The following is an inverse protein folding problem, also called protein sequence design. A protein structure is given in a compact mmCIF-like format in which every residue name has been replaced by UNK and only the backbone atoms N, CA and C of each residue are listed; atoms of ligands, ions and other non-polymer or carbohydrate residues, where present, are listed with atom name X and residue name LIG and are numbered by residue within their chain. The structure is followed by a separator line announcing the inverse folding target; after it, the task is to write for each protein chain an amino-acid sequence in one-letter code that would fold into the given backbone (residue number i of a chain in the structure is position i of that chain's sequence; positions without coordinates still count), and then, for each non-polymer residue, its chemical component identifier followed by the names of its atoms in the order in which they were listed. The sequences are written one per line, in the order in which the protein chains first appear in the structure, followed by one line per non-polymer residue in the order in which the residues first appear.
data_IF_065983405473
#
_entry.id   IF_065983405473
#
_cell.length_a   1.000
_cell.length_b   1.000
_cell.length_c   1.000
_cell.angle_alpha   90.00
_cell.angle_beta   90.00
_cell.angle_gamma   90.00
#
_symmetry.space_group_name_H-M   'P 1'
#
loop_
_entity.id
_entity.type
_entity.pdbx_description
1 polymer ?
#
# COMPACT_ATOMS: atom_id res chain seq x y z
N UNK A 1 11.49 -1.26 -21.49
CA UNK A 1 9.80 -2.07 -20.81
C UNK A 1 9.61 -1.90 -19.48
N UNK A 2 8.31 -0.18 -18.96
CA UNK A 2 8.21 -0.66 -17.62
C UNK A 2 6.78 -1.84 -17.42
N UNK A 3 7.56 -2.21 -16.79
CA UNK A 3 6.31 -3.83 -16.46
C UNK A 3 5.78 -3.15 -15.52
N UNK A 4 5.96 -2.11 -14.92
CA UNK A 4 5.12 -1.94 -13.51
C UNK A 4 4.96 -0.39 -13.71
N UNK A 5 3.65 0.16 -13.75
CA UNK A 5 3.33 1.54 -13.92
C UNK A 5 2.95 2.02 -12.70
N UNK A 6 3.26 2.97 -12.15
CA UNK A 6 2.88 3.87 -10.47
C UNK A 6 2.71 5.25 -10.69
N UNK A 7 1.80 5.82 -10.41
CA UNK A 7 0.80 7.19 -10.52
C UNK A 7 2.03 8.07 -9.99
N UNK A 8 3.04 7.01 -9.41
CA UNK A 8 3.61 8.70 -8.82
C UNK A 8 4.87 8.80 -9.81
N UNK A 9 4.79 8.54 -11.13
CA UNK A 9 5.63 8.84 -12.02
C UNK A 9 4.69 10.60 -12.33
N UNK A 10 3.85 10.59 -12.03
CA UNK A 10 2.98 12.13 -12.03
C UNK A 10 2.54 12.82 -11.08
N UNK A 11 3.09 13.02 -9.80
CA UNK A 11 2.90 13.50 -8.75
C UNK A 11 2.19 14.72 -8.80
N UNK A 12 1.14 15.04 -7.97
CA UNK A 12 0.51 16.20 -8.20
C UNK A 12 -0.67 15.89 -8.79
N UNK A 13 -0.94 15.76 -9.97
CA UNK A 13 -2.64 15.44 -10.67
C UNK A 13 -3.48 14.71 -9.96
N UNK A 14 -4.19 14.77 -10.42
CA UNK A 14 -5.30 13.80 -9.93
C UNK A 14 -5.32 12.49 -9.95
N UNK A 15 -5.32 11.24 -9.59
CA UNK A 15 -5.50 9.65 -10.13
C UNK A 15 -5.56 9.50 -11.35
N UNK A 16 -7.04 9.79 -11.60
CA UNK A 16 -7.15 9.76 -13.41
C UNK A 16 -6.67 10.40 -14.35
N UNK A 17 -6.01 12.09 -13.47
CA UNK A 17 -5.19 12.59 -14.67
C UNK A 17 -3.32 12.41 -15.07
N UNK A 18 -3.28 11.42 -13.86
CA UNK A 18 -1.91 10.48 -13.70
C UNK A 18 -2.03 9.25 -14.63
N UNK A 19 -3.17 8.75 -14.26
CA UNK A 19 -3.30 7.30 -14.95
C UNK A 19 -3.45 7.64 -16.43
N UNK A 20 -4.10 8.61 -17.23
CA UNK A 20 -3.87 8.62 -18.22
C UNK A 20 -2.53 8.92 -18.97
N UNK A 21 -1.80 9.82 -18.82
CA UNK A 21 -0.73 10.51 -18.90
C UNK A 21 0.44 8.83 -18.76
N UNK A 22 -0.24 7.72 -17.85
CA UNK A 22 0.85 6.86 -17.50
C UNK A 22 -0.29 5.93 -18.71
N UNK A 23 -0.94 5.82 -18.99
CA UNK A 23 -1.42 4.98 -20.21
C UNK A 23 -1.19 5.53 -21.43
N UNK A 24 -0.82 6.85 -22.25
CA UNK A 24 -0.63 7.47 -23.19
C UNK A 24 0.99 7.25 -22.87
N UNK A 25 2.22 6.30 -22.22
CA UNK A 25 3.47 6.02 -22.13
C UNK A 25 3.61 4.84 -21.87
N UNK A 26 2.24 3.92 -21.19
CA UNK A 26 2.54 2.69 -21.27
C UNK A 26 2.42 1.80 -22.24
N UNK A 27 3.51 0.96 -22.65
CA UNK A 27 3.17 -0.26 -23.78
C UNK A 27 2.34 -1.07 -23.93
N UNK A 28 0.99 -1.16 -23.46
CA UNK A 28 0.10 -2.11 -23.34
C UNK A 28 0.35 -2.98 -21.97
N UNK A 29 0.49 -2.15 -20.80
CA UNK A 29 0.48 -2.43 -19.62
C UNK A 29 -1.15 -1.81 -19.06
N UNK A 30 -1.78 -3.46 -18.20
CA UNK A 30 -3.09 -3.19 -17.85
C UNK A 30 -2.72 -3.12 -16.23
N UNK A 31 -1.94 -3.43 -15.48
CA UNK A 31 -1.10 -2.79 -14.50
C UNK A 31 -0.62 -1.72 -13.77
N UNK A 32 -1.79 -1.26 -12.95
CA UNK A 32 -1.33 0.33 -12.07
C UNK A 32 -1.24 0.09 -10.66
N UNK A 33 0.18 0.78 -9.98
CA UNK A 33 -0.15 1.27 -8.89
C UNK A 33 -0.49 2.68 -8.31
N UNK A 34 -1.36 2.41 -7.36
CA UNK A 34 -2.64 3.79 -7.26
C UNK A 34 -1.79 4.47 -5.80
N UNK A 35 -1.32 5.81 -5.81
CA UNK A 35 -0.03 5.78 -4.97
C UNK A 35 -0.29 7.46 -4.44
N UNK A 36 0.03 7.96 -2.95
CA UNK A 36 -0.32 8.95 -2.35
C UNK A 36 0.10 10.29 -2.95
N UNK A 37 0.68 10.02 -3.60
CA UNK A 37 1.18 11.21 -3.97
C UNK A 37 0.43 12.07 -5.32
N UNK A 38 -0.65 11.67 -5.52
CA UNK A 38 -1.83 11.81 -6.49
C UNK A 38 -3.25 12.48 -5.51
N UNK A 39 -3.46 13.22 -6.39
CA UNK A 39 -4.43 14.46 -5.59
C UNK A 39 -5.97 13.48 -5.39
N UNK A 40 -6.78 14.02 -4.58
CA UNK A 40 -8.14 13.44 -4.52
C UNK A 40 -8.19 12.33 -3.33
N UNK A 41 -9.17 11.68 -3.04
CA UNK A 41 -9.55 10.34 -2.19
C UNK A 41 -9.88 9.27 -3.26
N UNK A 42 -9.28 8.20 -2.71
CA UNK A 42 -9.39 6.85 -3.63
C UNK A 42 -10.96 6.14 -3.22
N UNK A 43 -11.98 6.17 -4.16
CA UNK A 43 -13.34 5.51 -3.72
C UNK A 43 -13.44 4.54 -5.32
N UNK A 44 -14.41 4.39 -4.76
CA UNK A 44 -15.49 3.45 -6.18
C UNK A 44 -15.59 3.86 -7.23
N UNK A 45 -15.81 4.96 -7.67
CA UNK A 45 -15.89 5.91 -8.64
C UNK A 45 -14.40 6.38 -9.29
N UNK A 46 -13.43 6.46 -8.49
CA UNK A 46 -11.58 6.59 -8.87
C UNK A 46 -11.51 5.47 -9.91
N UNK A 47 -11.77 4.32 -8.69
CA UNK A 47 -11.31 2.90 -9.33
C UNK A 47 -12.26 2.63 -10.47
N UNK A 48 -13.42 2.93 -10.87
CA UNK A 48 -14.16 3.08 -12.19
C UNK A 48 -13.82 3.77 -13.19
N UNK A 49 -13.10 4.48 -12.86
CA UNK A 49 -12.69 5.54 -13.98
C UNK A 49 -10.88 5.17 -14.19
N UNK A 50 -10.60 4.54 -13.21
CA UNK A 50 -9.13 4.15 -13.82
C UNK A 50 -9.16 2.53 -14.39
N UNK A 51 -10.63 2.13 -14.37
CA UNK A 51 -10.77 0.81 -15.18
C UNK A 51 -11.41 1.45 -16.58
N UNK A 52 -12.15 2.31 -16.41
CA UNK A 52 -12.46 2.91 -18.17
C UNK A 52 -11.05 3.58 -18.91
N UNK A 53 -9.94 4.08 -18.19
CA UNK A 53 -9.30 4.18 -18.94
C UNK A 53 -8.49 3.26 -19.45
N UNK A 54 -8.56 1.43 -19.14
CA UNK A 54 -7.62 0.63 -19.42
C UNK A 54 -6.96 -0.24 -18.62
N UNK A 55 -6.82 0.49 -17.31
CA UNK A 55 -6.24 -0.27 -16.07
C UNK A 55 -7.15 -1.60 -15.36
N UNK A 56 -7.08 -2.81 -15.76
CA UNK A 56 -7.84 -3.91 -15.46
C UNK A 56 -7.08 -4.41 -13.77
N UNK A 57 -5.86 -4.07 -13.84
CA UNK A 57 -4.95 -4.47 -12.68
C UNK A 57 -4.28 -3.65 -11.73
N UNK A 58 -5.00 -3.43 -10.57
CA UNK A 58 -4.67 -2.39 -9.62
C UNK A 58 -3.86 -2.75 -8.40
N UNK A 59 -2.69 -1.72 -7.72
CA UNK A 59 -2.64 -2.37 -6.44
C UNK A 59 -2.28 -0.67 -5.81
N UNK A 60 -3.20 -1.02 -4.55
CA UNK A 60 -2.55 0.01 -3.57
C UNK A 60 -1.35 0.37 -2.98
N UNK A 61 -0.33 1.10 -2.87
CA UNK A 61 0.49 1.85 -2.46
C UNK A 61 0.52 2.15 -0.75
N UNK A 62 1.04 2.18 0.23
CA UNK A 62 1.41 2.69 1.28
C UNK A 62 1.01 3.85 1.13
N UNK A 63 -0.24 4.68 2.31
CA UNK A 63 -0.65 6.17 2.28
C UNK A 63 -1.64 6.81 0.91
N UNK A 64 -1.78 5.55 0.71
CA UNK A 64 -3.21 6.08 -0.15
C UNK A 64 -4.15 6.86 0.42
N UNK A 65 -4.33 7.62 -0.20
CA UNK A 65 -5.24 8.74 0.26
C UNK A 65 -6.76 8.21 0.36
N UNK A 66 -7.39 7.75 1.75
CA UNK A 66 -8.56 7.39 2.04
C UNK A 66 -9.36 8.35 3.06
N UNK A 67 -10.50 8.21 2.65
CA UNK A 67 -11.56 9.15 3.88
C UNK A 67 -11.65 8.00 4.82
N UNK A 68 -11.23 8.54 5.73
CA UNK A 68 -11.46 7.54 6.79
C UNK A 68 -11.29 8.44 8.08
N UNK A 69 -10.70 9.62 8.38
CA UNK A 69 -10.97 10.81 9.15
C UNK A 69 -9.22 10.14 10.55
N UNK A 70 -8.62 9.66 10.04
CA UNK A 70 -7.19 9.94 10.71
C UNK A 70 -6.09 10.32 10.15
N UNK A 71 -4.67 9.94 10.34
CA UNK A 71 -3.37 10.28 10.54
C UNK A 71 -3.05 10.10 8.30
N UNK A 72 -2.66 10.93 7.96
CA UNK A 72 -2.45 10.96 6.45
C UNK A 72 -1.04 9.95 6.67
N UNK A 73 -0.37 9.61 7.37
CA UNK A 73 0.86 8.65 6.98
C UNK A 73 0.38 7.30 7.91
N UNK A 74 -0.10 6.26 7.58
CA UNK A 74 0.22 5.16 8.44
C UNK A 74 1.08 4.18 8.04
N UNK A 75 1.64 3.78 8.83
CA UNK A 75 3.09 2.75 8.52
C UNK A 75 3.01 1.14 9.19
N UNK A 76 3.63 0.54 8.99
CA UNK A 76 3.41 -0.86 10.36
C UNK A 76 3.85 -0.65 11.46
N UNK A 77 4.33 0.85 12.02
CA UNK A 77 4.68 0.76 13.36
C UNK A 77 3.62 1.42 14.01
N UNK A 78 2.81 2.13 13.34
CA UNK A 78 1.43 2.56 13.40
C UNK A 78 0.91 1.95 14.38
N UNK A 79 0.02 1.93 15.75
CA UNK A 79 -0.41 1.01 16.22
C UNK A 79 -1.69 0.61 15.98
N UNK A 80 -2.28 -0.45 16.36
CA UNK A 80 -3.30 -0.95 15.71
C UNK A 80 -4.37 -0.48 16.37
N UNK A 81 -4.79 0.63 16.90
CA UNK A 81 -5.80 0.58 17.90
C UNK A 81 -6.19 2.37 16.71
N UNK A 82 -5.12 2.75 16.28
CA UNK A 82 -4.83 3.89 15.45
C UNK A 82 -5.18 3.71 13.24
N UNK A 83 -4.57 2.57 13.14
CA UNK A 83 -4.50 2.10 11.80
C UNK A 83 -5.40 1.31 11.77
N UNK A 84 -6.43 0.65 12.36
CA UNK A 84 -7.36 -0.19 11.65
C UNK A 84 -8.57 0.51 10.98
N UNK A 85 -9.08 1.65 11.48
CA UNK A 85 -10.03 2.16 10.52
C UNK A 85 -9.73 2.28 8.89
N UNK A 86 -8.32 2.54 8.67
CA UNK A 86 -7.57 3.09 7.66
C UNK A 86 -7.56 1.57 6.93
N UNK A 87 -7.07 0.82 7.47
CA UNK A 87 -7.03 -0.99 6.79
C UNK A 87 -8.33 -1.52 6.35
N UNK A 88 -9.42 -0.97 7.35
CA UNK A 88 -10.81 -1.50 7.26
C UNK A 88 -11.32 -0.97 5.73
N UNK A 89 -10.90 0.79 5.42
CA UNK A 89 -11.60 1.16 4.65
C UNK A 89 -10.85 0.93 3.33
N UNK A 90 -9.43 0.52 3.39
CA UNK A 90 -8.83 0.25 2.39
C UNK A 90 -8.88 -1.62 2.02
N UNK A 91 -9.54 -2.41 2.87
CA UNK A 91 -9.65 -3.58 2.57
C UNK A 91 -10.99 -3.58 1.79
N UNK A 92 -12.21 -2.58 2.06
CA UNK A 92 -13.43 -2.55 1.42
C UNK A 92 -12.73 -2.11 -0.07
N UNK A 93 -12.01 -0.90 -0.30
CA UNK A 93 -11.41 -0.64 -2.36
C UNK A 93 -10.65 -1.50 -2.62
N UNK A 94 -9.64 -2.30 -1.50
CA UNK A 94 -9.13 -3.25 -2.62
C UNK A 94 -9.53 -4.49 -2.75
N UNK A 95 -10.78 -4.93 -2.55
CA UNK A 95 -11.92 -5.94 -2.70
C UNK A 95 -12.41 -5.28 -4.27
N UNK A 96 -13.36 -4.20 -4.14
CA UNK A 96 -13.73 -3.73 -5.27
C UNK A 96 -13.11 -3.69 -6.21
N UNK A 97 -11.67 -3.25 -6.15
CA UNK A 97 -10.36 -3.03 -7.49
C UNK A 97 -10.00 -4.71 -7.76
N UNK A 98 -10.34 -5.60 -7.21
CA UNK A 98 -10.19 -7.30 -7.19
C UNK A 98 -7.76 -6.98 -7.05
N UNK A 99 -7.98 -5.88 -6.04
CA UNK A 99 -6.45 -5.99 -6.06
C UNK A 99 -5.84 -7.58 -5.15
N UNK A 100 -4.25 -7.51 -5.76
CA UNK A 100 -3.92 -8.78 -5.19
C UNK A 100 -2.62 -8.62 -3.99
N UNK A 101 -2.28 -7.48 -4.01
CA UNK A 101 -1.41 -6.76 -3.02
C UNK A 101 -1.11 -5.43 -2.94
N UNK A 102 -0.69 -4.80 -1.75
CA UNK A 102 -0.59 -3.71 -1.12
C UNK A 102 1.02 -3.75 -0.59
N UNK A 103 1.30 -2.32 -0.57
CA UNK A 103 2.87 -1.99 0.17
C UNK A 103 2.30 -1.33 0.84
N UNK A 104 3.18 -1.32 2.21
CA UNK A 104 2.95 -0.68 3.64
C UNK A 104 4.50 -0.46 3.79
N UNK A 105 4.80 1.01 4.07
CA UNK A 105 6.53 1.53 5.01
C UNK A 105 6.44 0.83 6.12
N UNK A 106 7.90 0.24 6.71
CA UNK A 106 7.85 -0.04 7.74
C UNK A 106 7.54 0.57 8.71
N UNK A 107 7.88 1.80 8.51
CA UNK A 107 7.56 2.85 9.86
C UNK A 107 9.50 3.05 10.90
N UNK A 108 9.01 3.64 11.89
CA UNK A 108 10.14 4.34 12.74
C UNK A 108 10.29 3.14 13.45
N UNK A 109 11.83 2.97 14.49
CA UNK A 109 11.73 1.99 15.54
C UNK A 109 11.81 2.57 16.74
N UNK A 110 11.45 1.72 17.63
CA UNK A 110 11.19 2.19 19.17
C UNK A 110 11.97 3.46 19.41
N UNK A 111 12.83 3.44 19.44
CA UNK A 111 13.72 4.59 19.37
C UNK A 111 13.90 5.83 19.53
N UNK A 112 12.49 6.06 18.06
CA UNK A 112 12.12 7.20 17.28
C UNK A 112 10.83 7.46 17.13
N UNK A 113 10.14 6.59 18.17
CA UNK A 113 8.79 6.99 18.18
C UNK A 113 8.05 6.26 17.10
N UNK A 114 8.88 4.87 16.99
CA UNK A 114 7.64 4.43 16.10
C UNK A 114 7.81 2.75 17.24
N UNK A 115 7.96 1.21 17.14
CA UNK A 115 7.67 0.42 17.42
C UNK A 115 8.49 -0.56 17.62
N UNK A 116 8.95 -1.62 17.89
CA UNK A 116 9.92 -2.56 18.28
C UNK A 116 9.65 -3.59 16.75
N UNK A 117 10.81 -4.47 16.03
CA UNK A 117 10.36 -5.23 15.28
C UNK A 117 9.10 -6.12 15.33
N UNK A 118 9.16 -6.87 16.68
CA UNK A 118 8.06 -7.82 16.81
C UNK A 118 6.69 -6.92 16.88
N UNK A 119 6.73 -5.68 17.49
CA UNK A 119 5.61 -5.51 16.82
C UNK A 119 4.76 -4.79 15.50
N UNK A 120 5.55 -4.35 15.08
CA UNK A 120 5.63 -4.32 13.50
C UNK A 120 5.24 -5.74 12.45
N UNK A 121 6.12 -6.73 13.00
CA UNK A 121 5.50 -7.73 12.13
C UNK A 121 4.10 -8.15 12.43
N UNK A 122 3.73 -8.32 13.89
CA UNK A 122 2.15 -8.31 14.34
C UNK A 122 1.35 -7.20 13.63
N UNK A 123 1.77 -6.06 13.42
CA UNK A 123 0.78 -5.15 12.36
C UNK A 123 0.96 -5.12 11.55
N UNK A 124 1.95 -5.83 10.50
CA UNK A 124 1.68 -6.21 9.21
C UNK A 124 0.60 -8.06 8.99
N UNK A 125 1.09 -8.53 10.03
CA UNK A 125 0.23 -9.80 10.31
C UNK A 125 -1.69 -9.29 10.27
N UNK A 126 -1.72 -8.34 11.21
CA UNK A 126 -3.52 -7.96 11.13
C UNK A 126 -3.23 -7.07 9.86
N UNK A 127 -2.50 -6.50 9.43
CA UNK A 127 -3.21 -5.72 8.10
C UNK A 127 -3.33 -6.92 7.10
N UNK A 128 -2.71 -7.79 6.96
CA UNK A 128 -2.79 -8.75 6.01
C UNK A 128 -4.28 -9.78 5.89
N UNK A 129 -4.35 -10.02 7.40
CA UNK A 129 -5.47 -10.49 8.02
C UNK A 129 -6.84 -9.96 7.69
N UNK A 130 -6.69 -8.42 7.31
CA UNK A 130 -7.50 -7.40 7.13
C UNK A 130 -7.93 -7.12 5.90
N UNK A 131 -7.15 -7.38 5.05
CA UNK A 131 -7.18 -7.09 3.42
C UNK A 131 -7.49 -8.04 2.65
N UNK A 132 -6.91 -9.51 3.15
CA UNK A 132 -7.14 -10.70 2.54
C UNK A 132 -6.22 -10.44 1.58
N UNK A 133 -5.07 -10.00 1.22
CA UNK A 133 -4.53 -10.20 0.17
C UNK A 133 -3.09 -9.77 0.58
N UNK A 134 -1.96 -10.39 -0.34
CA UNK A 134 -0.82 -9.81 -0.18
C UNK A 134 0.24 -8.53 0.37
N UNK A 135 0.90 -8.44 1.61
CA UNK A 135 1.59 -7.28 1.50
C UNK A 135 2.79 -7.20 2.18
N UNK A 136 3.42 -6.21 1.39
CA UNK A 136 4.64 -6.56 0.84
C UNK A 136 4.81 -4.92 2.11
N UNK A 137 6.01 -5.30 2.23
CA UNK A 137 6.80 -4.01 3.42
C UNK A 137 8.05 -4.00 3.14
N UNK A 138 7.94 -1.90 2.65
CA UNK A 138 9.02 -1.25 1.70
C UNK A 138 9.63 -0.90 3.13
N UNK A 139 10.92 -1.06 3.40
CA UNK A 139 12.29 -0.45 4.16
C UNK A 139 12.31 1.14 3.75
N UNK A 140 12.59 2.07 4.49
CA UNK A 140 13.13 3.52 3.90
C UNK A 140 14.26 3.27 3.96
N UNK A 141 14.99 3.69 2.91
CA UNK A 141 16.34 4.61 2.91
C UNK A 141 16.74 4.85 4.35
N UNK A 142 18.19 4.36 4.54
CA UNK A 142 18.60 5.56 6.04
C UNK A 142 19.19 7.24 5.29
N UNK A 143 18.18 7.78 5.52
CA UNK A 143 18.14 8.75 5.03
C UNK A 143 19.30 10.06 6.23
N UNK A 144 20.62 9.75 5.81
CA UNK A 144 22.02 10.11 6.62
C UNK A 144 22.21 9.82 7.81
N UNK A 145 23.01 8.80 7.94
CA UNK A 145 23.79 8.28 9.15
C UNK A 145 23.42 7.95 10.10
N UNK A 146 22.07 8.22 10.24
CA UNK A 146 21.62 7.88 11.69
C UNK A 146 20.63 6.55 11.63
N UNK A 147 20.30 5.35 12.42
CA UNK A 147 19.60 4.28 12.36
C UNK A 147 18.47 4.73 13.06
N UNK A 148 16.99 5.68 11.71
CA UNK A 148 16.47 5.84 12.36
C UNK A 148 14.85 4.96 11.82
N UNK A 149 15.06 4.12 11.05
CA UNK A 149 14.03 3.72 10.51
C UNK A 149 14.22 2.07 10.70
N UNK A 150 12.87 1.10 10.74
CA UNK A 150 13.30 -0.22 10.15
C UNK A 150 13.74 -0.20 9.34
N UNK A 151 14.99 -0.49 8.87
CA UNK A 151 15.29 -0.77 7.76
C UNK A 151 15.53 -2.23 7.24
N UNK A 152 14.16 -2.72 6.70
CA UNK A 152 14.01 -4.10 5.64
C UNK A 152 14.73 -3.87 4.48
N UNK A 153 15.71 -4.20 4.10
CA UNK A 153 16.08 -4.73 2.44
C UNK A 153 15.40 -5.10 1.99
N UNK A 154 14.80 -5.37 0.82
CA UNK A 154 13.85 -6.77 0.13
C UNK A 154 12.33 -7.00 0.78
N UNK A 155 11.60 -7.18 -0.41
CA UNK A 155 10.45 -6.82 -0.56
C UNK A 155 9.88 -8.65 0.12
N UNK A 156 9.75 -8.69 1.64
CA UNK A 156 9.13 -9.15 2.39
C UNK A 156 7.66 -9.78 1.51
N UNK A 157 7.46 -10.73 0.77
CA UNK A 157 6.11 -11.28 0.84
C UNK A 157 5.47 -12.12 1.92
N UNK A 158 5.11 -11.10 2.79
CA UNK A 158 4.61 -12.31 4.33
C UNK A 158 3.59 -13.45 3.63
N UNK A 159 3.76 -14.56 3.03
CA UNK A 159 2.85 -16.19 1.82
C UNK A 159 2.99 -16.49 3.40
N UNK A 160 2.07 -16.54 4.35
CA UNK A 160 2.07 -17.59 5.41
C UNK A 160 0.35 -17.71 4.35
N UNK A 161 0.40 -18.56 3.52
CA UNK A 161 -1.19 -19.45 3.22
C UNK A 161 -1.77 -20.18 4.48
N UNK A 162 -3.32 -19.44 4.81
CA UNK A 162 -4.29 -19.99 5.76
C UNK A 162 -4.45 -21.84 4.63
N UNK A 163 -3.50 -22.69 4.94
CA UNK A 163 -3.80 -23.56 5.04
C UNK A 163 -2.72 -24.49 5.95
N UNK A 164 -3.09 -24.61 7.20
CA UNK A 164 -2.40 -26.10 7.52
C UNK A 164 -2.96 -25.78 9.14
N UNK A 165 -4.32 -26.65 8.97
CA UNK A 165 -4.78 -27.72 10.11
C UNK A 165 -4.09 -29.00 9.69
N UNK A 166 -3.17 -29.11 10.56
CA UNK A 166 -3.07 -30.78 11.03
C UNK A 166 -2.81 -31.11 12.59
N UNK A 167 -3.91 -31.75 13.05
CA UNK A 167 -3.93 -32.41 13.81
C UNK A 167 -2.12 -33.09 14.14
N UNK A 168 -1.79 -33.17 15.35
CA UNK A 168 -2.35 -33.64 16.75
C UNK A 168 -1.59 -32.45 17.79
#
# INVERSE_FOLDING_TARGET
MLRNTSLAAFPGFSFAGSAQRVFALADGTEELQICPQNHGTLNEQVINDLQGIGFTRMRPHANVRLDWGGPRIVDASTPWAVSKPYFQRLATLSRYMGAKAYSIHAGRNAGNGGCSLGTMLDNVARVRDTLNISVAVEGHAASGGANNHLIMKFRVIAALSATTRMYD
#
